data_IF_976397278102
#
_entry.id   IF_976397278102
#
_cell.length_a   1.000
_cell.length_b   1.000
_cell.length_c   1.000
_cell.angle_alpha   90.00
_cell.angle_beta   90.00
_cell.angle_gamma   90.00
#
_symmetry.space_group_name_H-M   'P 1'
#
loop_
_entity.id
_entity.type
_entity.pdbx_description
1 polymer ?
#
# COMPACT_ATOMS: atom_id res chain seq x y z
N UNK A 1 16.60 5.51 -11.49
CA UNK A 1 15.75 5.68 -10.38
C UNK A 1 15.89 5.63 -8.66
N UNK A 2 16.93 6.24 -7.41
CA UNK A 2 17.18 5.07 -6.49
C UNK A 2 15.84 4.74 -5.70
N UNK A 3 15.97 3.28 -5.32
CA UNK A 3 15.17 2.49 -4.28
C UNK A 3 15.10 3.01 -3.08
N UNK A 4 14.18 3.43 -2.20
CA UNK A 4 14.25 3.54 -0.94
C UNK A 4 14.52 2.83 -0.24
N UNK A 5 16.22 2.79 0.79
CA UNK A 5 16.43 2.12 1.89
C UNK A 5 14.98 1.60 3.04
N UNK A 6 14.37 2.15 3.03
CA UNK A 6 13.11 2.22 4.17
C UNK A 6 12.41 1.39 3.70
N UNK A 7 11.40 1.93 2.75
CA UNK A 7 10.07 1.47 2.14
C UNK A 7 10.21 0.53 0.86
N UNK A 8 11.41 0.39 0.52
CA UNK A 8 11.05 -0.02 -0.88
C UNK A 8 10.43 0.77 -2.13
N UNK A 9 10.06 1.89 -1.73
CA UNK A 9 9.47 2.84 -2.83
C UNK A 9 10.59 3.11 -3.63
N UNK A 10 10.12 3.66 -5.34
CA UNK A 10 10.90 4.28 -6.09
C UNK A 10 10.55 5.51 -5.47
N UNK A 11 11.92 6.54 -5.13
CA UNK A 11 12.17 7.63 -4.84
C UNK A 11 12.40 8.28 -5.77
N UNK A 12 12.04 9.48 -6.00
CA UNK A 12 12.25 10.57 -7.40
C UNK A 12 13.69 11.07 -6.81
N UNK A 13 15.03 10.96 -7.61
CA UNK A 13 15.84 12.08 -7.32
C UNK A 13 16.19 13.56 -6.96
N UNK A 14 14.17 13.62 -7.65
CA UNK A 14 14.09 15.25 -7.29
C UNK A 14 13.59 15.31 -5.77
N UNK A 15 13.21 14.24 -4.72
CA UNK A 15 12.44 14.45 -3.24
C UNK A 15 13.20 15.65 -3.02
N UNK A 16 12.56 16.58 -2.11
CA UNK A 16 13.09 17.30 -0.58
C UNK A 16 13.40 16.66 0.38
N UNK A 17 13.12 15.50 0.58
CA UNK A 17 13.27 14.89 1.45
C UNK A 17 14.62 13.78 1.25
N UNK A 18 15.67 14.51 2.25
CA UNK A 18 17.18 14.00 2.02
C UNK A 18 17.87 13.40 3.47
N UNK A 19 18.50 12.75 3.67
CA UNK A 19 19.66 12.01 4.81
C UNK A 19 21.01 12.10 4.11
N UNK A 20 21.91 12.54 4.47
CA UNK A 20 23.36 12.67 4.48
C UNK A 20 24.06 11.22 5.29
N UNK A 21 24.27 10.35 4.72
CA UNK A 21 25.11 9.14 5.68
C UNK A 21 26.23 8.52 5.35
N UNK A 22 27.27 8.61 6.00
CA UNK A 22 28.56 8.23 5.23
C UNK A 22 29.21 8.49 4.15
N UNK A 23 28.96 9.84 3.40
CA UNK A 23 28.88 10.68 2.36
C UNK A 23 28.32 10.14 1.06
N UNK A 24 27.14 9.60 1.39
CA UNK A 24 25.83 9.71 0.42
C UNK A 24 24.96 9.67 0.82
N UNK A 25 24.12 10.52 -0.10
CA UNK A 25 22.88 11.43 -0.06
C UNK A 25 21.76 10.36 -0.23
N UNK A 26 21.09 10.04 0.85
CA UNK A 26 19.83 9.07 0.64
C UNK A 26 18.32 9.93 0.67
N UNK A 27 17.49 9.72 -0.38
CA UNK A 27 16.13 10.00 -1.16
C UNK A 27 15.20 9.13 -0.13
N UNK A 28 13.82 9.87 -0.14
CA UNK A 28 12.96 9.34 0.95
C UNK A 28 11.70 10.15 0.40
N UNK A 29 10.64 9.14 -0.01
CA UNK A 29 9.00 8.69 -0.04
C UNK A 29 8.52 9.82 0.94
N UNK A 30 9.28 10.22 2.05
CA UNK A 30 8.44 10.87 3.20
C UNK A 30 9.26 10.48 4.63
N UNK A 31 8.70 11.69 4.82
CA UNK A 31 9.25 12.19 6.13
C UNK A 31 9.32 11.33 7.40
N UNK A 32 8.71 10.72 7.79
CA UNK A 32 8.23 9.08 8.36
C UNK A 32 10.19 8.54 8.08
N UNK A 33 10.02 8.41 7.14
CA UNK A 33 11.04 7.21 6.52
C UNK A 33 12.15 8.14 6.55
N UNK A 34 12.44 9.20 6.19
CA UNK A 34 13.75 9.40 6.81
C UNK A 34 13.71 9.42 8.12
N UNK A 35 12.78 9.72 9.12
CA UNK A 35 13.00 9.83 10.50
C UNK A 35 13.35 8.21 11.18
N UNK A 36 12.91 7.44 10.62
CA UNK A 36 13.16 5.97 10.54
C UNK A 36 14.61 5.65 10.45
N UNK A 37 15.43 6.31 8.88
CA UNK A 37 16.41 5.98 8.94
C UNK A 37 17.30 6.64 9.33
N UNK A 38 17.35 7.95 9.88
CA UNK A 38 18.00 8.88 11.04
C UNK A 38 17.99 7.84 12.32
N UNK A 39 17.22 7.27 12.91
CA UNK A 39 17.60 6.18 13.69
C UNK A 39 18.53 5.43 13.82
N UNK A 40 18.75 4.82 12.56
CA UNK A 40 19.07 3.72 13.16
C UNK A 40 19.41 3.07 11.55
N UNK A 41 20.76 4.22 10.56
CA UNK A 41 21.09 4.14 9.27
C UNK A 41 22.05 2.83 8.91
N UNK A 42 22.95 2.76 9.96
CA UNK A 42 23.62 1.86 9.64
C UNK A 42 23.01 0.19 9.46
N UNK A 43 21.18 0.61 9.87
CA UNK A 43 20.59 -1.06 9.79
C UNK A 43 20.48 -0.99 8.11
N UNK A 44 19.85 0.02 7.99
CA UNK A 44 19.16 0.37 6.38
C UNK A 44 20.10 -0.06 5.20
N UNK A 45 21.29 0.56 5.56
CA UNK A 45 22.47 0.55 4.86
C UNK A 45 23.01 -0.84 4.33
N UNK A 46 23.28 -1.73 5.32
CA UNK A 46 23.62 -2.93 5.92
C UNK A 46 22.37 -4.21 5.28
N UNK A 47 21.14 -3.87 5.26
CA UNK A 47 20.31 -4.73 5.22
C UNK A 47 19.05 -3.53 4.69
N UNK A 48 19.13 -3.45 3.32
CA UNK A 48 17.87 -2.16 2.39
C UNK A 48 16.57 -2.94 2.78
N UNK A 49 15.36 -2.36 3.03
CA UNK A 49 14.38 -2.99 3.37
C UNK A 49 14.01 -4.18 4.26
N UNK A 50 14.47 -3.87 5.63
CA UNK A 50 14.22 -5.13 6.49
C UNK A 50 13.04 -5.45 6.63
N UNK A 51 12.04 -4.93 6.06
CA UNK A 51 10.58 -5.43 6.08
C UNK A 51 10.10 -6.34 5.09
N UNK A 52 10.92 -6.38 3.96
CA UNK A 52 10.64 -7.04 2.85
C UNK A 52 11.84 -8.18 2.89
N UNK A 53 10.96 -9.57 1.87
CA UNK A 53 11.80 -10.90 1.77
C UNK A 53 11.16 -11.03 0.52
N UNK A 54 12.33 -11.96 -0.08
CA UNK A 54 12.01 -12.26 -1.41
C UNK A 54 11.24 -13.68 -0.99
N UNK A 55 9.71 -14.07 -1.66
CA UNK A 55 9.09 -15.39 -1.44
C UNK A 55 8.96 -16.15 -2.93
N UNK A 56 10.38 -16.32 -3.32
CA UNK A 56 10.21 -17.12 -5.04
C UNK A 56 9.69 -15.87 -6.04
N UNK A 57 10.63 -15.27 -5.72
CA UNK A 57 10.62 -14.29 -6.56
C UNK A 57 9.92 -13.04 -6.49
N UNK A 58 8.74 -13.04 -5.57
CA UNK A 58 7.90 -11.88 -5.31
C UNK A 58 8.48 -11.01 -4.03
N UNK A 59 8.79 -9.92 -3.95
CA UNK A 59 8.98 -8.99 -2.56
C UNK A 59 7.77 -8.94 -1.83
N UNK A 60 7.31 -9.82 -0.94
CA UNK A 60 6.50 -9.22 0.03
C UNK A 60 7.00 -8.94 1.63
N UNK A 61 6.25 -8.63 2.25
CA UNK A 61 6.32 -7.75 3.60
C UNK A 61 6.50 -8.89 4.38
N UNK A 62 7.86 -8.93 5.24
CA UNK A 62 8.53 -10.14 6.30
C UNK A 62 7.20 -9.27 7.71
N UNK A 63 6.00 -10.01 7.60
CA UNK A 63 5.07 -10.26 8.67
C UNK A 63 6.20 -11.04 9.40
N UNK A 64 6.54 -10.24 10.71
CA UNK A 64 6.83 -10.91 11.88
C UNK A 64 5.59 -11.35 12.21
N UNK A 65 4.34 -11.71 12.74
CA UNK A 65 3.42 -12.75 11.86
C UNK A 65 3.86 -14.05 11.82
N UNK A 66 4.10 -14.79 12.47
CA UNK A 66 5.06 -16.52 12.18
C UNK A 66 3.71 -16.42 10.99
N UNK A 67 4.11 -17.13 10.26
CA UNK A 67 3.52 -17.75 9.41
C UNK A 67 2.79 -19.21 10.19
N UNK A 68 1.73 -18.54 11.18
CA UNK A 68 0.97 -19.45 12.38
C UNK A 68 0.60 -20.89 11.55
N UNK A 69 1.55 -21.99 11.52
CA UNK A 69 1.26 -22.97 10.68
C UNK A 69 0.46 -23.87 11.41
N UNK A 70 -1.02 -23.86 10.86
CA UNK A 70 -2.37 -24.11 11.52
C UNK A 70 -3.50 -23.48 11.02
N UNK A 71 -5.04 -24.37 11.25
CA UNK A 71 -6.24 -24.13 10.65
C UNK A 71 -6.65 -22.93 10.97
N UNK A 72 -6.39 -21.65 9.61
CA UNK A 72 -7.37 -20.54 10.20
C UNK A 72 -8.78 -20.86 10.47
N UNK A 73 -9.54 -21.06 11.45
CA UNK A 73 -10.64 -20.69 10.93
C UNK A 73 -11.49 -19.40 10.99
N UNK A 74 -11.92 -18.77 10.20
CA UNK A 74 -12.78 -17.40 10.25
C UNK A 74 -14.07 -17.70 10.20
N UNK A 75 -14.43 -17.63 11.39
CA UNK A 75 -16.06 -18.02 11.84
C UNK A 75 -16.78 -16.40 11.15
N UNK A 76 -17.45 -16.03 10.37
CA UNK A 76 -18.65 -14.98 10.16
C UNK A 76 -19.17 -15.01 10.95
N UNK A 77 -18.80 -14.18 11.77
CA UNK A 77 -20.40 -14.07 13.32
C UNK A 77 -21.81 -13.53 12.83
N UNK A 78 -21.54 -12.83 11.37
CA UNK A 78 -22.58 -12.58 10.92
C UNK A 78 -23.04 -12.19 9.50
N UNK A 79 -23.09 -12.99 8.84
CA UNK A 79 -23.25 -12.91 6.73
C UNK A 79 -24.01 -11.77 6.09
N UNK A 80 -24.55 -11.24 7.34
CA UNK A 80 -25.20 -9.62 6.24
C UNK A 80 -24.04 -8.69 6.27
N UNK A 81 -23.15 -8.34 7.08
CA UNK A 81 -22.31 -7.59 7.09
C UNK A 81 -20.76 -7.96 5.69
N UNK A 82 -21.34 -9.59 5.39
CA UNK A 82 -20.42 -9.42 4.40
C UNK A 82 -20.81 -8.83 3.29
N UNK A 83 -20.30 -8.17 2.43
CA UNK A 83 -20.52 -7.32 1.26
C UNK A 83 -19.87 -8.45 0.13
N UNK A 84 -20.82 -9.03 -0.51
CA UNK A 84 -19.85 -9.28 -1.81
C UNK A 84 -19.69 -8.35 -2.68
N UNK A 85 -18.70 -8.20 -2.49
CA UNK A 85 -17.91 -7.66 -3.99
C UNK A 85 -18.89 -7.42 -5.51
N UNK A 86 -20.17 -6.33 -5.25
CA UNK A 86 -20.17 -6.03 -6.71
C UNK A 86 -19.49 -5.70 -7.78
N UNK A 87 -19.50 -6.42 -8.65
CA UNK A 87 -18.43 -6.53 -10.05
C UNK A 87 -19.27 -5.70 -10.56
N UNK A 88 -19.09 -4.08 -10.17
CA UNK A 88 -19.77 -2.94 -10.64
C UNK A 88 -19.53 -2.77 -12.50
N UNK A 89 -19.91 -4.28 -13.19
CA UNK A 89 -20.42 -4.04 -14.84
C UNK A 89 -21.55 -4.07 -14.77
N UNK A 90 -22.80 -2.64 -14.30
CA UNK A 90 -23.05 -2.09 -15.31
C UNK A 90 -23.68 -0.82 -15.17
N UNK A 91 -23.60 -0.18 -16.12
CA UNK A 91 -24.37 1.16 -16.86
C UNK A 91 -25.21 1.94 -15.38
N UNK A 92 -24.80 3.23 -15.86
CA UNK A 92 -25.06 4.21 -16.23
C UNK A 92 -26.36 4.43 -15.52
N UNK A 93 -26.43 4.72 -14.80
CA UNK A 93 -28.57 4.89 -14.00
C UNK A 93 -28.29 6.21 -14.50
N UNK A 94 -28.69 6.93 -15.87
CA UNK A 94 -29.06 8.17 -16.22
C UNK A 94 -29.99 7.96 -17.15
N UNK A 95 -31.30 7.16 -17.26
CA UNK A 95 -32.28 6.84 -17.59
C UNK A 95 -33.20 7.21 -17.16
N UNK A 96 -33.46 7.69 -15.72
CA UNK A 96 -34.55 7.42 -15.04
C UNK A 96 -34.82 9.19 -14.94
N UNK A 97 -34.33 10.07 -15.20
CA UNK A 97 -34.78 11.04 -15.32
C UNK A 97 -35.61 11.27 -16.76
N UNK A 98 -35.27 9.93 -17.62
CA UNK A 98 -36.38 10.45 -19.42
C UNK A 98 -38.00 10.18 -18.15
N UNK A 99 -38.30 9.56 -16.94
CA UNK A 99 -39.42 9.16 -16.74
C UNK A 99 -39.86 10.39 -16.32
N UNK A 100 -39.63 11.00 -15.31
CA UNK A 100 -40.23 12.73 -14.65
C UNK A 100 -40.92 13.28 -15.85
N UNK A 101 -39.61 13.33 -17.23
CA UNK A 101 -40.30 14.48 -18.07
C UNK A 101 -41.31 14.76 -18.59
N UNK A 102 -42.29 12.44 -19.00
CA UNK A 102 -43.21 13.15 -19.54
C UNK A 102 -44.24 12.69 -18.68
N UNK A 103 -44.17 13.25 -17.41
CA UNK A 103 -45.19 13.09 -16.20
C UNK A 103 -45.83 14.76 -15.79
N UNK A 104 -45.06 15.76 -16.61
CA UNK A 104 -45.18 17.16 -16.87
C UNK A 104 -45.74 17.61 -17.83
N UNK A 105 -46.22 17.01 -18.55
CA UNK A 105 -46.85 17.54 -19.88
C UNK A 105 -48.20 16.75 -20.26
N UNK A 106 -49.10 16.50 -19.33
CA UNK A 106 -50.40 16.18 -19.76
C UNK A 106 -51.04 16.94 -18.22
#
# INVERSE_FOLDING_TARGET
MPVEPVCGMEASDSSEITADFEGTTFYFCSSDCRDFFEEHPKRFVDEPRPHLCDASGVMVPRLHYGRAVGEFNLTVADPELLSVGLEDDTDLQFDLERANKAAERS
#
